data_IF_178318874172
#
_entry.id   IF_178318874172
#
_cell.length_a   1.000
_cell.length_b   1.000
_cell.length_c   1.000
_cell.angle_alpha   90.00
_cell.angle_beta   90.00
_cell.angle_gamma   90.00
#
_symmetry.space_group_name_H-M   'P 1'
#
loop_
_entity.id
_entity.type
_entity.pdbx_description
1 polymer ?
#
# COMPACT_ATOMS: atom_id res chain seq x y z
N UNK A 1 -2.81 -2.03 -5.99
CA UNK A 1 -2.86 -1.24 -6.42
C UNK A 1 -4.49 -0.71 -6.43
N UNK A 2 -3.84 0.06 -5.87
CA UNK A 2 -5.72 1.55 -5.87
C UNK A 2 -6.47 2.24 -7.33
N UNK A 3 -7.41 1.21 -7.78
CA UNK A 3 -7.64 1.38 -9.09
C UNK A 3 -7.91 3.23 -9.28
N UNK A 4 -8.71 3.75 -8.25
CA UNK A 4 -8.99 5.32 -8.22
C UNK A 4 -7.62 6.04 -8.75
N UNK A 5 -6.68 6.01 -7.80
CA UNK A 5 -5.30 6.46 -8.09
C UNK A 5 -4.22 6.20 -9.35
N UNK A 6 -4.43 4.90 -9.59
CA UNK A 6 -4.10 4.67 -11.20
C UNK A 6 -5.21 5.04 -12.35
N UNK A 7 -6.21 5.04 -12.24
CA UNK A 7 -6.88 5.43 -13.22
C UNK A 7 -6.67 6.90 -13.56
N UNK A 8 -6.69 7.88 -12.39
CA UNK A 8 -6.23 9.18 -12.49
C UNK A 8 -4.88 9.67 -13.11
N UNK A 9 -4.52 9.06 -12.20
CA UNK A 9 -2.45 8.74 -12.75
C UNK A 9 -2.65 8.18 -14.52
N UNK A 10 -3.40 7.26 -14.86
CA UNK A 10 -3.55 7.14 -16.36
C UNK A 10 -4.11 8.41 -17.21
N UNK A 11 -5.43 8.80 -16.78
CA UNK A 11 -5.87 10.28 -17.11
C UNK A 11 -5.14 11.47 -17.80
N UNK A 12 -4.18 11.42 -16.18
CA UNK A 12 -3.52 12.65 -16.64
C UNK A 12 -2.03 12.40 -17.39
N UNK A 13 -1.52 11.06 -17.45
CA UNK A 13 -0.83 10.65 -18.27
C UNK A 13 -1.03 10.74 -20.04
N UNK A 14 -1.97 10.15 -20.39
CA UNK A 14 -2.60 10.23 -21.49
C UNK A 14 -3.27 11.61 -21.80
N UNK A 15 -3.66 12.70 -21.56
CA UNK A 15 -3.50 14.06 -20.96
C UNK A 15 -2.65 14.77 -21.71
N UNK A 16 -1.61 14.22 -20.90
CA UNK A 16 -0.06 15.01 -21.22
C UNK A 16 0.70 14.38 -22.05
N UNK A 17 -0.05 12.99 -22.77
CA UNK A 17 0.85 12.68 -24.09
C UNK A 17 0.02 12.93 -25.18
N UNK A 18 -1.51 13.36 -24.87
CA UNK A 18 -2.02 13.76 -26.20
C UNK A 18 -1.79 15.75 -26.43
N UNK A 19 -1.46 16.14 -25.34
CA UNK A 19 -0.81 17.68 -25.15
C UNK A 19 0.47 17.47 -26.11
N UNK A 20 1.72 16.70 -25.35
CA UNK A 20 3.15 16.74 -25.86
C UNK A 20 3.44 15.88 -27.22
N UNK A 21 2.15 15.57 -27.57
CA UNK A 21 2.29 14.48 -29.73
C UNK A 21 1.17 16.22 -30.05
N UNK A 22 0.76 16.66 -29.71
CA UNK A 22 -0.21 18.22 -30.10
C UNK A 22 0.68 19.11 -30.27
N UNK A 23 1.81 18.97 -29.29
CA UNK A 23 2.78 20.31 -29.36
C UNK A 23 4.02 19.54 -30.49
N UNK A 24 4.42 18.28 -30.23
CA UNK A 24 5.48 17.33 -30.91
C UNK A 24 6.28 18.72 -32.12
N UNK A 25 6.18 19.41 -32.95
CA UNK A 25 6.40 19.92 -34.00
C UNK A 25 7.19 21.34 -33.39
N UNK A 26 6.49 22.02 -32.53
CA UNK A 26 7.11 22.78 -31.73
C UNK A 26 8.72 22.87 -30.69
N UNK A 27 8.08 21.30 -30.02
CA UNK A 27 8.83 20.52 -29.08
C UNK A 27 10.16 20.21 -30.01
N UNK A 28 9.88 19.49 -31.16
CA UNK A 28 11.24 18.71 -32.01
C UNK A 28 11.91 20.41 -32.65
N UNK A 29 10.96 21.92 -32.61
CA UNK A 29 12.13 22.71 -33.25
C UNK A 29 12.83 23.16 -32.46
N UNK A 30 12.67 23.11 -31.26
CA UNK A 30 13.54 23.89 -30.12
C UNK A 30 14.35 22.55 -29.65
N UNK A 31 13.98 21.08 -29.62
CA UNK A 31 15.04 20.56 -29.19
C UNK A 31 16.24 20.04 -30.72
N UNK A 32 16.08 20.37 -31.67
CA UNK A 32 16.74 20.11 -33.02
C UNK A 32 16.65 18.86 -33.46
N UNK A 33 15.69 18.00 -32.83
CA UNK A 33 15.86 16.50 -33.48
C UNK A 33 14.73 16.27 -34.37
N UNK A 34 15.68 15.79 -35.78
CA UNK A 34 14.90 15.44 -36.95
C UNK A 34 13.78 13.87 -36.69
N UNK A 35 14.17 13.50 -35.32
CA UNK A 35 13.61 11.90 -35.15
C UNK A 35 13.54 12.02 -33.84
N UNK A 36 11.69 11.93 -32.97
CA UNK A 36 11.37 12.25 -31.85
C UNK A 36 10.65 11.61 -31.48
N UNK A 37 10.71 10.47 -30.26
CA UNK A 37 9.43 10.02 -29.78
C UNK A 37 7.70 10.83 -29.84
N UNK A 38 8.13 11.81 -29.73
CA UNK A 38 7.03 12.68 -29.70
C UNK A 38 6.26 13.08 -30.97
N UNK A 39 7.09 12.49 -32.43
CA UNK A 39 6.29 12.26 -33.41
C UNK A 39 5.41 11.04 -33.43
N UNK A 40 5.26 9.81 -32.82
CA UNK A 40 5.04 8.87 -32.92
C UNK A 40 4.04 8.49 -31.69
N UNK A 41 2.83 8.84 -31.63
CA UNK A 41 1.37 8.81 -31.18
C UNK A 41 1.30 7.32 -29.87
N UNK A 42 2.02 6.33 -30.66
CA UNK A 42 1.79 5.19 -29.99
C UNK A 42 3.03 4.68 -29.17
N UNK A 43 4.07 5.43 -29.34
CA UNK A 43 5.19 5.57 -28.12
C UNK A 43 4.86 6.36 -27.17
N UNK A 44 4.53 7.28 -27.27
CA UNK A 44 3.85 8.27 -25.96
C UNK A 44 2.61 7.38 -25.30
N UNK A 45 1.59 7.03 -25.45
CA UNK A 45 0.54 6.04 -25.51
C UNK A 45 0.99 5.23 -24.11
N UNK A 46 2.08 3.64 -25.13
CA UNK A 46 2.84 3.01 -24.65
C UNK A 46 3.80 3.41 -23.45
N UNK A 47 4.62 4.66 -23.44
CA UNK A 47 4.69 5.58 -22.38
C UNK A 47 3.53 5.43 -21.06
N UNK A 48 2.88 6.10 -21.38
CA UNK A 48 1.40 6.72 -20.71
C UNK A 48 1.01 5.47 -19.71
N UNK A 49 1.03 4.74 -20.74
CA UNK A 49 0.35 2.91 -20.24
C UNK A 49 1.40 2.66 -19.04
N UNK A 50 2.86 2.34 -19.59
CA UNK A 50 3.77 2.06 -18.61
C UNK A 50 3.76 2.51 -17.31
N UNK A 51 3.75 4.20 -16.89
CA UNK A 51 3.99 4.99 -16.32
C UNK A 51 2.65 5.10 -15.66
N UNK A 52 1.84 4.11 -15.78
CA UNK A 52 0.66 4.55 -14.93
C UNK A 52 0.45 2.91 -14.40
N UNK A 53 1.44 2.08 -15.07
CA UNK A 53 1.00 0.82 -14.33
C UNK A 53 2.15 0.78 -13.10
N UNK A 54 3.37 1.47 -13.66
CA UNK A 54 4.26 1.71 -12.08
C UNK A 54 3.42 2.79 -11.18
N UNK A 55 2.71 3.43 -11.68
CA UNK A 55 2.64 4.33 -10.68
C UNK A 55 1.14 3.37 -9.41
N UNK A 56 0.70 2.46 -9.92
CA UNK A 56 -0.20 1.75 -9.59
C UNK A 56 0.34 0.67 -8.63
N UNK A 57 1.43 0.39 -8.99
CA UNK A 57 2.07 -0.50 -8.29
C UNK A 57 3.18 0.06 -6.93
N UNK A 58 3.86 1.60 -7.48
CA UNK A 58 4.52 1.86 -6.38
C UNK A 58 3.32 2.45 -5.65
N UNK A 59 2.61 3.04 -5.62
CA UNK A 59 1.78 3.98 -4.98
C UNK A 59 1.37 3.62 -3.31
N UNK A 60 1.00 2.10 -3.04
CA UNK A 60 0.47 1.49 -2.20
C UNK A 60 2.15 1.69 -0.76
N UNK A 61 3.10 1.77 -1.76
CA UNK A 61 4.72 1.50 -0.79
C UNK A 61 5.34 3.37 -0.35
N UNK A 62 4.42 4.03 -1.11
CA UNK A 62 4.90 5.49 -1.21
C UNK A 62 3.69 6.53 -0.17
N UNK A 63 2.61 5.66 -0.04
CA UNK A 63 1.08 6.41 0.63
C UNK A 63 1.59 6.05 2.19
N UNK A 64 1.97 4.68 2.34
CA UNK A 64 2.01 3.85 3.66
C UNK A 64 0.67 3.81 4.20
N UNK A 65 1.22 3.36 5.03
CA UNK A 65 -0.37 3.21 6.57
C UNK A 65 -0.79 4.29 6.99
N UNK A 66 -1.98 5.22 7.04
CA UNK A 66 -2.46 6.34 7.56
C UNK A 66 -3.30 5.85 8.69
N UNK A 67 -3.07 6.77 9.45
CA UNK A 67 -4.25 6.70 10.60
C UNK A 67 -5.37 6.93 10.35
N UNK A 68 -6.40 5.79 10.94
CA UNK A 68 -7.82 5.31 10.18
C UNK A 68 -7.83 3.98 9.36
N UNK A 69 -6.89 3.69 8.95
CA UNK A 69 -6.64 2.92 7.97
C UNK A 69 -6.82 1.37 8.18
N UNK A 70 -7.45 0.46 7.94
CA UNK A 70 -8.22 -0.84 8.35
C UNK A 70 -6.82 -1.77 8.12
N UNK A 71 -6.35 -2.52 9.25
CA UNK A 71 -5.58 -3.54 8.45
C UNK A 71 -5.73 -4.78 9.17
N UNK A 72 -4.93 -5.84 8.84
CA UNK A 72 -4.82 -7.65 9.37
C UNK A 72 -3.17 -7.17 9.77
N UNK A 73 -3.82 -7.56 11.18
CA UNK A 73 -2.81 -8.46 12.81
C UNK A 73 -3.19 -9.99 12.18
N UNK A 74 -1.47 -10.48 12.45
CA UNK A 74 -1.42 -11.90 12.81
C UNK A 74 -1.09 -11.77 14.60
N UNK A 75 -1.83 -12.38 14.84
CA UNK A 75 -1.46 -13.00 16.30
C UNK A 75 -0.85 -14.45 16.48
N UNK A 76 0.10 -14.55 17.30
CA UNK A 76 0.53 -16.14 17.21
C UNK A 76 0.54 -16.53 18.66
N UNK A 77 -0.80 -16.97 18.64
CA UNK A 77 -1.22 -17.70 20.14
C UNK A 77 -1.09 -19.26 20.26
N UNK A 78 0.54 -19.36 21.26
CA UNK A 78 0.47 -20.84 21.80
C UNK A 78 -0.21 -21.37 22.64
N UNK A 79 -0.99 -22.40 22.07
CA UNK A 79 -1.71 -22.88 23.22
C UNK A 79 -1.38 -24.14 23.20
N UNK A 80 -1.52 -24.55 25.16
CA UNK A 80 -0.73 -26.18 25.52
C UNK A 80 -1.96 -26.26 26.19
N UNK A 81 -2.05 -27.78 24.97
CA UNK A 81 -3.40 -28.96 25.00
C UNK A 81 -2.92 -30.31 24.80
N UNK A 82 -3.30 -30.86 26.24
CA UNK A 82 -3.08 -32.02 26.34
C UNK A 82 -1.28 -32.67 26.16
N UNK A 83 -0.45 -31.53 26.77
CA UNK A 83 1.16 -31.47 26.71
C UNK A 83 2.09 -31.27 25.32
N UNK A 84 0.92 -30.69 24.34
CA UNK A 84 1.29 -30.57 23.35
C UNK A 84 1.23 -29.08 22.96
N UNK A 85 2.43 -28.33 22.44
CA UNK A 85 2.43 -27.05 22.15
C UNK A 85 1.55 -26.31 20.50
N UNK A 86 0.80 -26.29 20.82
CA UNK A 86 0.09 -26.00 19.40
C UNK A 86 0.58 -24.30 19.14
N UNK A 87 0.91 -23.78 17.87
CA UNK A 87 0.80 -22.39 17.86
C UNK A 87 -0.23 -22.55 16.79
N UNK A 88 -0.85 -21.35 17.07
CA UNK A 88 -2.21 -20.98 16.18
C UNK A 88 -1.78 -19.11 15.51
N UNK A 89 -1.74 -19.11 14.46
CA UNK A 89 -1.79 -17.85 13.82
C UNK A 89 -3.72 -17.18 12.93
N UNK A 90 -3.46 -16.50 14.23
CA UNK A 90 -5.31 -15.83 14.45
C UNK A 90 -4.93 -14.42 13.39
N UNK A 91 -6.04 -14.03 12.53
CA UNK A 91 -5.73 -12.93 11.93
C UNK A 91 -7.12 -12.11 12.31
N UNK A 92 -6.76 -11.13 12.76
CA UNK A 92 -7.73 -9.95 13.24
C UNK A 92 -7.90 -8.63 12.31
N UNK A 93 -9.11 -8.18 12.07
CA UNK A 93 -8.80 -6.62 11.81
C UNK A 93 -8.88 -5.82 12.67
N UNK A 94 -7.63 -4.91 12.54
CA UNK A 94 -7.37 -3.78 13.30
C UNK A 94 -7.67 -2.48 12.75
N UNK A 95 -7.35 -1.01 13.27
CA UNK A 95 -7.24 -0.19 12.86
C UNK A 95 -6.00 0.77 13.39
N UNK A 96 -5.33 1.27 12.18
CA UNK A 96 -4.14 1.74 12.57
C UNK A 96 -4.03 3.50 13.32
N UNK A 97 -4.35 3.85 14.11
CA UNK A 97 -3.59 5.23 15.16
C UNK A 97 -2.98 5.69 14.95
N UNK A 98 -1.98 5.67 14.18
CA UNK A 98 -0.65 6.37 14.09
C UNK A 98 -0.25 5.84 12.30
N UNK A 99 -0.14 7.38 11.75
CA UNK A 99 1.12 6.67 10.27
C UNK A 99 2.43 6.05 10.31
N UNK A 100 2.11 5.23 9.40
CA UNK A 100 3.89 4.08 9.47
C UNK A 100 3.94 3.60 7.95
N UNK A 101 5.21 2.87 7.85
CA UNK A 101 5.70 2.85 6.57
C UNK A 101 6.27 1.32 7.06
N UNK A 102 6.19 -0.11 6.11
CA UNK A 102 6.85 -0.99 6.38
C UNK A 102 7.50 -0.74 7.08
N UNK A 103 8.18 -1.42 8.01
CA UNK A 103 9.37 -1.97 8.98
C UNK A 103 8.78 -0.95 10.54
N UNK A 104 8.13 -0.07 10.04
CA UNK A 104 8.09 0.72 10.87
C UNK A 104 6.92 0.28 12.15
N UNK A 105 7.20 0.34 13.56
CA UNK A 105 6.47 0.65 14.62
C UNK A 105 5.06 1.15 14.64
N UNK A 106 4.18 0.82 14.68
CA UNK A 106 2.83 1.69 14.99
C UNK A 106 2.05 1.44 16.12
N UNK A 107 1.35 1.98 16.61
CA UNK A 107 -0.04 1.74 17.39
C UNK A 107 -1.06 1.83 16.53
N UNK A 108 -2.16 0.13 17.11
CA UNK A 108 -3.39 0.00 16.15
C UNK A 108 -4.16 0.04 17.32
N UNK A 109 -5.70 -0.18 17.17
CA UNK A 109 -6.93 -0.58 17.69
C UNK A 109 -7.49 -1.88 17.33
N UNK A 110 -7.48 -2.79 18.17
CA UNK A 110 -8.08 -4.48 18.22
C UNK A 110 -9.73 -3.83 18.21
N UNK A 111 -10.22 -4.95 17.82
CA UNK A 111 -11.83 -5.34 17.89
C UNK A 111 -12.73 -4.73 18.55
N UNK A 112 -11.47 -5.15 19.99
CA UNK A 112 -12.54 -4.76 21.57
C UNK A 112 -12.15 -3.69 22.01
N UNK A 113 -11.56 -2.88 21.29
CA UNK A 113 -11.22 -1.28 22.00
C UNK A 113 -10.02 -1.62 22.83
N UNK A 114 -9.13 -1.85 22.48
CA UNK A 114 -7.61 -2.17 23.15
C UNK A 114 -6.51 -1.24 22.33
N UNK A 115 -5.77 -1.40 22.48
CA UNK A 115 -4.66 -0.70 22.18
C UNK A 115 -3.55 -1.70 21.82
N UNK A 116 -2.73 -1.93 21.12
CA UNK A 116 -1.79 -2.70 20.73
C UNK A 116 -0.63 -1.95 19.99
N UNK A 117 0.92 -2.20 20.09
CA UNK A 117 1.97 -2.24 19.48
C UNK A 117 2.29 -3.47 18.21
N UNK A 118 2.35 -2.95 16.98
CA UNK A 118 3.03 -3.60 15.99
C UNK A 118 4.00 -3.56 14.88
N UNK A 119 4.75 -4.35 14.63
CA UNK A 119 5.00 -3.82 13.13
C UNK A 119 4.45 -3.96 12.12
N UNK A 120 4.79 -3.14 10.55
CA UNK A 120 3.87 -3.12 10.01
C UNK A 120 5.15 -4.40 8.90
N UNK A 121 5.07 -5.47 8.82
CA UNK A 121 5.07 -6.84 7.49
C UNK A 121 5.25 -6.37 6.49
N UNK A 122 3.82 -5.99 6.00
CA UNK A 122 3.66 -5.82 4.59
C UNK A 122 2.60 -5.00 4.27
N UNK A 123 2.78 -3.95 2.93
CA UNK A 123 1.86 -2.90 2.45
C UNK A 123 0.41 -3.91 1.55
N UNK A 124 -0.56 -3.29 1.50
CA UNK A 124 -1.51 -3.30 0.88
C UNK A 124 -1.32 -4.04 -0.33
N UNK A 125 -1.46 -5.44 -0.90
CA UNK A 125 -1.52 -5.67 -2.17
C UNK A 125 -2.34 -5.26 -2.75
N UNK A 126 -2.52 -5.51 -4.66
CA UNK A 126 -3.76 -5.00 -4.76
C UNK A 126 -5.03 -5.87 -4.67
N UNK A 127 -5.01 -6.30 -3.47
CA UNK A 127 -6.81 -6.81 -2.83
C UNK A 127 -6.30 -7.18 -1.82
N UNK A 128 -5.41 -7.20 -1.02
CA UNK A 128 -5.44 -7.37 0.34
C UNK A 128 -4.95 -6.50 1.08
N UNK A 129 -5.27 -5.93 2.46
CA UNK A 129 -5.31 -5.32 3.51
C UNK A 129 -3.71 -5.16 3.62
N UNK A 130 -3.18 -3.52 4.30
CA UNK A 130 -1.73 -4.38 4.64
C UNK A 130 -1.58 -4.78 6.15
N UNK A 131 -0.83 -5.37 6.09
CA UNK A 131 -0.42 -6.50 7.47
C UNK A 131 0.62 -5.98 8.23
N UNK A 132 0.06 -6.00 9.78
CA UNK A 132 1.19 -6.02 10.82
C UNK A 132 1.34 -7.15 11.47
N UNK A 133 2.62 -7.29 12.49
CA UNK A 133 2.48 -8.35 13.46
C UNK A 133 2.53 -7.70 14.81
N UNK A 134 1.56 -7.83 15.50
CA UNK A 134 1.38 -7.60 17.03
C UNK A 134 2.89 -8.18 17.98
N UNK A 135 3.42 -7.03 18.52
CA UNK A 135 4.73 -7.19 18.97
C UNK A 135 4.78 -6.85 20.76
N UNK A 136 3.81 -6.15 20.82
CA UNK A 136 3.75 -5.79 22.10
C UNK A 136 1.54 -5.76 22.32
N UNK A 137 0.69 -6.11 22.74
CA UNK A 137 -0.39 -6.24 23.36
C UNK A 137 -0.49 -5.97 24.60
N UNK A 138 -1.11 -4.41 25.30
CA UNK A 138 -1.45 -4.33 26.56
C UNK A 138 -2.73 -5.99 27.15
N UNK A 139 -1.97 -7.25 26.79
CA UNK A 139 -2.65 -8.32 27.66
C UNK A 139 -3.11 -7.06 29.40
N UNK A 140 -4.47 -6.77 29.19
CA UNK A 140 -4.77 -7.15 30.99
C UNK A 140 -5.48 -8.19 31.26
N UNK A 141 -4.16 -9.36 31.55
CA UNK A 141 -4.43 -10.72 32.01
C UNK A 141 -4.99 -10.56 33.36
N UNK A 142 -6.55 -10.43 33.09
CA UNK A 142 -7.22 -10.63 34.27
C UNK A 142 -7.33 -11.92 34.56
N UNK A 143 -6.66 -11.99 35.95
CA UNK A 143 -6.71 -12.86 36.67
C UNK A 143 -7.67 -12.28 37.52
N UNK A 144 -8.92 -13.65 36.85
CA UNK A 144 -9.48 -13.65 37.95
C UNK A 144 -9.64 -14.85 38.95
N UNK A 145 -8.79 -14.14 39.90
CA UNK A 145 -8.82 -14.95 40.67
C UNK A 145 -9.93 -15.81 41.65
N UNK A 146 -10.62 -16.57 41.51
CA UNK A 146 -11.47 -17.31 42.43
C UNK A 146 -11.05 -17.36 43.43
#
# INVERSE_FOLDING_TARGET
MNLRVTGKAFMLLVSLALIAYGTSNYINAWLGAEQSIFNEAWKLIAIAVGASLLTGYAYPSVRGIKRGDQLIAFLHRNANAGGQQLSFMESVFVTALEDGRQGAKIKVRLANGLSAEGVVTGYAGTLTPPTIQITESEVKVQHRVD
#
